data_IF_074663823983
#
_entry.id   IF_074663823983
#
_cell.length_a   1.000
_cell.length_b   1.000
_cell.length_c   1.000
_cell.angle_alpha   90.00
_cell.angle_beta   90.00
_cell.angle_gamma   90.00
#
_symmetry.space_group_name_H-M   'P 1'
#
loop_
_entity.id
_entity.type
_entity.pdbx_description
1 polymer ?
#
# COMPACT_ATOMS: atom_id res chain seq x y z
N UNK A 1 -8.51 -3.40 -5.67
CA UNK A 1 -6.92 -3.84 -6.75
C UNK A 1 -6.23 -3.23 -7.66
N UNK A 2 -7.02 -2.30 -7.93
CA UNK A 2 -6.36 -1.32 -8.88
C UNK A 2 -5.27 -0.21 -8.11
N UNK A 3 -5.65 0.10 -7.17
CA UNK A 3 -4.41 0.42 -6.03
C UNK A 3 -3.53 -0.44 -5.97
N UNK A 4 -3.59 -1.83 -5.91
CA UNK A 4 -2.51 -2.94 -5.22
C UNK A 4 -1.72 -2.94 -6.95
N UNK A 5 -2.26 -2.98 -8.11
CA UNK A 5 -1.31 -3.26 -9.46
C UNK A 5 -0.58 -1.86 -9.50
N UNK A 6 -1.06 -0.66 -9.44
CA UNK A 6 -0.41 0.69 -9.49
C UNK A 6 0.69 1.08 -8.63
N UNK A 7 0.66 0.21 -7.06
CA UNK A 7 1.91 0.42 -6.29
C UNK A 7 2.53 -0.67 -6.69
N UNK A 8 2.40 -2.08 -7.14
CA UNK A 8 3.54 -3.16 -7.01
C UNK A 8 4.04 -2.29 -8.59
N UNK A 9 3.23 -2.03 -9.82
CA UNK A 9 4.07 -1.30 -10.78
C UNK A 9 5.25 -0.48 -10.58
N UNK A 10 4.58 0.71 -9.57
CA UNK A 10 5.45 1.44 -8.75
C UNK A 10 6.82 1.06 -8.09
N UNK A 11 6.48 0.21 -7.66
CA UNK A 11 7.67 -0.55 -7.35
C UNK A 11 8.73 -1.33 -7.80
N UNK A 12 8.11 -2.41 -8.66
CA UNK A 12 9.17 -2.81 -9.85
C UNK A 12 9.54 -1.73 -10.85
N UNK A 13 9.10 -0.61 -11.23
CA UNK A 13 9.49 0.33 -12.27
C UNK A 13 10.24 1.15 -11.17
N UNK A 14 10.38 2.04 -10.51
CA UNK A 14 11.15 2.58 -9.55
C UNK A 14 12.40 1.48 -8.89
N UNK A 15 12.29 0.67 -8.46
CA UNK A 15 13.13 -0.18 -7.58
C UNK A 15 13.17 0.37 -6.29
N UNK A 16 12.34 0.63 -6.13
CA UNK A 16 11.64 1.39 -4.68
C UNK A 16 11.64 -0.04 -3.53
N UNK A 17 12.25 -0.57 -2.65
CA UNK A 17 11.83 -1.22 -1.28
C UNK A 17 10.41 -1.50 -0.92
N UNK A 18 10.19 0.47 -0.40
CA UNK A 18 9.00 0.41 0.07
C UNK A 18 8.02 1.99 -0.35
N UNK A 19 6.99 1.44 -0.80
CA UNK A 19 5.73 2.71 -1.05
C UNK A 19 4.71 2.45 -0.16
N UNK A 20 4.32 3.38 0.51
CA UNK A 20 3.13 3.47 1.10
C UNK A 20 2.14 4.75 0.42
N UNK A 21 0.67 4.01 0.44
CA UNK A 21 -0.57 5.13 -0.24
C UNK A 21 -0.42 6.27 0.22
N UNK A 22 -0.21 7.22 -0.15
CA UNK A 22 -0.28 8.87 0.40
C UNK A 22 -1.75 8.74 1.76
N UNK A 23 -2.49 8.24 0.65
CA UNK A 23 -3.78 8.17 1.53
C UNK A 23 -4.32 6.83 1.57
N UNK A 24 -5.32 6.23 2.67
CA UNK A 24 -6.06 4.88 3.00
C UNK A 24 -6.62 5.07 1.59
N UNK A 25 -6.84 3.51 0.86
CA UNK A 25 -7.64 3.79 0.17
C UNK A 25 -9.13 4.03 0.12
N UNK A 26 -9.53 3.22 1.58
CA UNK A 26 -10.61 2.90 2.13
C UNK A 26 -11.40 4.64 2.55
N UNK A 27 -10.74 5.52 2.97
CA UNK A 27 -10.89 6.45 3.67
C UNK A 27 -11.29 7.34 2.10
N UNK A 28 -10.85 6.91 0.93
CA UNK A 28 -11.00 7.52 -0.55
C UNK A 28 -12.13 6.71 -0.66
N UNK A 29 -12.31 6.02 -0.61
CA UNK A 29 -13.72 5.35 -1.31
C UNK A 29 -14.94 5.87 -0.52
N UNK A 30 -14.61 5.91 0.70
CA UNK A 30 -15.85 6.83 1.73
C UNK A 30 -16.34 7.88 1.45
N UNK A 31 -14.84 9.01 1.43
CA UNK A 31 -14.81 10.37 1.26
C UNK A 31 -15.92 10.78 -0.09
N UNK A 32 -15.46 9.49 -1.08
CA UNK A 32 -15.33 9.51 -2.80
C UNK A 32 -16.81 9.28 -2.76
N UNK A 33 -17.36 7.95 -2.06
CA UNK A 33 -18.58 7.81 -2.92
C UNK A 33 -19.86 7.96 -1.67
N UNK A 34 -19.60 8.63 -0.56
CA UNK A 34 -20.46 9.20 0.67
C UNK A 34 -20.99 8.15 1.77
N UNK A 35 -21.29 7.79 2.87
CA UNK A 35 -21.32 6.84 3.84
C UNK A 35 -22.85 6.56 3.21
N UNK A 36 -23.72 7.39 2.55
CA UNK A 36 -24.93 6.61 1.96
C UNK A 36 -24.92 5.55 1.30
N UNK A 37 -24.56 5.76 -0.37
CA UNK A 37 -24.33 5.14 -0.82
C UNK A 37 -23.69 3.21 -0.09
N UNK A 38 -22.42 3.94 0.55
CA UNK A 38 -21.41 2.79 0.67
C UNK A 38 -22.13 1.93 2.09
N UNK A 39 -22.69 2.96 3.06
CA UNK A 39 -23.75 2.12 4.10
C UNK A 39 -22.34 1.98 5.20
N UNK A 40 -23.22 1.41 6.23
CA UNK A 40 -22.07 1.32 7.59
C UNK A 40 -21.39 -0.03 7.72
N UNK A 41 -21.91 -0.95 6.97
CA UNK A 41 -21.65 -2.69 7.00
C UNK A 41 -20.32 -2.26 5.69
N UNK A 42 -20.88 -1.45 4.82
CA UNK A 42 -19.88 -1.23 3.81
C UNK A 42 -18.28 -0.54 3.79
N UNK A 43 -18.55 0.96 4.82
CA UNK A 43 -17.80 1.41 5.21
C UNK A 43 -16.73 0.43 6.68
N UNK A 44 -17.10 -0.46 7.31
CA UNK A 44 -16.74 -1.23 8.57
C UNK A 44 -15.47 -1.76 7.25
N UNK A 45 -16.21 -3.25 6.30
CA UNK A 45 -15.41 -3.48 5.54
C UNK A 45 -14.44 -3.47 4.91
N UNK A 46 -14.80 -2.02 4.05
CA UNK A 46 -13.69 -1.46 3.47
C UNK A 46 -12.41 -0.83 4.47
N UNK A 47 -12.90 -0.48 5.62
CA UNK A 47 -11.68 -0.07 6.87
C UNK A 47 -10.83 -1.24 6.93
N UNK A 48 -11.02 -2.42 6.85
CA UNK A 48 -10.74 -3.62 7.45
C UNK A 48 -9.79 -3.96 6.31
N UNK A 49 -9.94 -3.58 4.62
CA UNK A 49 -8.76 -3.36 3.66
C UNK A 49 -7.64 -2.80 4.32
N UNK A 50 -8.09 -1.21 5.35
CA UNK A 50 -6.83 -1.03 5.21
C UNK A 50 -5.79 -1.79 5.83
N UNK A 51 -5.61 -2.67 6.76
CA UNK A 51 -4.54 -3.66 7.36
C UNK A 51 -3.89 -4.36 6.03
N UNK A 52 -4.73 -4.61 4.98
CA UNK A 52 -3.75 -5.15 3.68
C UNK A 52 -3.37 -4.13 2.27
N UNK A 53 -3.72 -2.61 2.54
CA UNK A 53 -3.35 -2.11 1.96
C UNK A 53 -2.35 -1.01 1.74
N UNK A 54 -2.63 -0.74 3.66
CA UNK A 54 -1.71 0.72 4.12
C UNK A 54 -0.10 0.68 3.39
N UNK A 55 0.38 -0.98 3.28
CA UNK A 55 2.06 -0.24 3.40
C UNK A 55 2.51 -1.52 2.51
N UNK A 56 3.45 -1.39 1.21
CA UNK A 56 4.24 -2.72 0.56
C UNK A 56 4.93 -3.74 1.05
N UNK A 57 4.98 -3.02 2.54
CA UNK A 57 5.85 -4.01 3.37
C UNK A 57 4.85 -5.13 3.88
N UNK A 58 3.74 -5.02 4.00
CA UNK A 58 2.38 -5.85 4.27
C UNK A 58 2.14 -6.84 2.42
N UNK A 59 2.22 -6.12 1.58
CA UNK A 59 1.75 -6.77 0.24
C UNK A 59 2.59 -6.94 -0.42
N UNK A 60 2.73 -8.63 0.20
CA UNK A 60 3.27 -9.75 -1.17
C UNK A 60 3.78 -9.95 -1.90
N UNK A 61 2.47 -9.14 -2.86
CA UNK A 61 2.59 -9.01 -4.76
C UNK A 61 3.56 -8.07 -5.05
N UNK A 62 3.95 -6.92 -4.47
CA UNK A 62 4.97 -6.59 -4.70
C UNK A 62 6.34 -7.08 -4.26
N UNK A 63 6.38 -7.40 -2.77
CA UNK A 63 7.59 -8.36 -2.99
C UNK A 63 8.32 -9.71 -3.64
N UNK A 64 6.85 -10.51 -4.10
CA UNK A 64 7.05 -11.36 -4.87
C UNK A 64 7.26 -10.86 -6.45
N UNK A 65 6.91 -10.06 -6.78
CA UNK A 65 7.01 -9.45 -8.61
C UNK A 65 8.20 -8.87 -8.46
N UNK A 66 8.84 -8.07 -7.30
CA UNK A 66 10.51 -7.97 -7.56
C UNK A 66 12.03 -9.21 -7.37
N UNK A 67 10.97 -9.75 -6.61
CA UNK A 67 11.97 -11.44 -6.62
C UNK A 67 11.89 -12.22 -8.28
N UNK A 68 10.26 -12.13 -8.57
CA UNK A 68 10.12 -12.93 -9.80
C UNK A 68 11.10 -11.74 -10.61
N UNK A 69 11.10 -10.93 -11.17
CA UNK A 69 12.17 -9.81 -11.96
C UNK A 69 13.07 -10.53 -11.66
N UNK A 70 13.54 -10.61 -10.51
CA UNK A 70 15.41 -10.58 -10.18
C UNK A 70 15.32 -11.97 -11.07
N UNK A 71 14.75 -12.98 -10.95
CA UNK A 71 14.89 -14.19 -11.76
C UNK A 71 14.58 -14.77 -13.05
N UNK A 72 13.89 -12.93 -13.22
CA UNK A 72 13.27 -13.16 -15.24
C UNK A 72 14.95 -13.70 -16.44
N UNK A 73 16.12 -13.43 -15.97
CA UNK A 73 17.12 -13.70 -16.39
C UNK A 73 17.84 -15.35 -16.09
N UNK A 74 17.08 -15.61 -14.89
CA UNK A 74 17.67 -17.37 -15.00
C UNK A 74 17.28 -18.23 -15.51
N UNK A 75 17.91 -19.62 -15.55
CA UNK A 75 17.35 -20.49 -16.28
C UNK A 75 15.87 -21.51 -15.84
N UNK A 76 15.08 -21.30 -16.99
CA UNK A 76 13.88 -22.05 -16.69
C UNK A 76 13.86 -23.36 -15.57
N UNK A 77 14.31 -23.83 -15.49
CA UNK A 77 14.64 -25.07 -14.42
C UNK A 77 14.57 -24.18 -13.05
N UNK A 78 15.30 -23.46 -12.91
CA UNK A 78 16.25 -22.86 -11.28
C UNK A 78 15.21 -21.54 -11.13
N UNK A 79 13.94 -21.48 -11.92
CA UNK A 79 13.12 -20.49 -11.91
C UNK A 79 11.81 -20.93 -11.06
N UNK A 80 11.57 -22.54 -11.86
CA UNK A 80 10.55 -23.34 -10.74
C UNK A 80 10.64 -23.53 -9.52
N UNK A 81 12.34 -23.46 -8.80
CA UNK A 81 12.86 -24.13 -7.63
C UNK A 81 12.28 -22.49 -6.77
N UNK A 82 12.72 -21.90 -7.28
CA UNK A 82 13.00 -20.25 -6.33
C UNK A 82 11.36 -20.01 -6.19
N UNK A 83 10.38 -20.20 -7.81
CA UNK A 83 8.78 -20.28 -6.93
C UNK A 83 8.48 -21.11 -6.15
N UNK A 84 8.75 -22.27 -6.09
CA UNK A 84 8.39 -23.23 -4.62
C UNK A 84 9.05 -22.89 -3.49
N UNK A 85 10.32 -22.11 -3.59
CA UNK A 85 10.95 -21.87 -2.49
C UNK A 85 10.38 -20.19 -1.85
N UNK A 86 9.88 -19.39 -2.85
CA UNK A 86 9.02 -17.78 -2.33
C UNK A 86 7.64 -18.66 -1.61
N UNK A 87 7.32 -19.36 -2.01
CA UNK A 87 5.58 -19.95 -1.34
C UNK A 87 6.17 -20.45 0.00
N UNK A 88 7.24 -21.44 0.16
CA UNK A 88 7.77 -22.36 1.02
C UNK A 88 8.00 -20.56 2.42
N UNK A 89 9.28 -19.86 1.88
CA UNK A 89 9.47 -18.78 2.72
C UNK A 89 8.49 -18.46 3.36
N UNK A 90 7.16 -17.77 2.55
CA UNK A 90 6.27 -16.84 2.62
C UNK A 90 5.54 -17.84 4.04
N UNK A 91 5.07 -19.49 3.80
CA UNK A 91 4.39 -20.27 4.63
C UNK A 91 5.28 -20.52 5.90
N UNK A 92 6.61 -20.37 5.74
CA UNK A 92 7.41 -20.23 7.43
C UNK A 92 7.87 -19.37 7.96
N UNK A 93 7.49 -17.71 7.08
CA UNK A 93 7.74 -17.03 7.59
C UNK A 93 6.41 -16.06 7.73
N UNK A 94 5.08 -16.56 7.39
CA UNK A 94 3.92 -16.21 8.25
C UNK A 94 3.90 -17.91 9.83
N UNK A 95 4.04 -18.63 9.72
CA UNK A 95 4.10 -19.10 10.87
C UNK A 95 5.17 -18.65 12.28
N UNK A 96 6.21 -18.89 11.69
CA UNK A 96 7.36 -18.14 12.83
C UNK A 96 6.90 -16.68 13.23
N UNK A 97 6.46 -15.65 12.20
CA UNK A 97 5.97 -14.37 12.73
C UNK A 97 4.26 -14.53 13.66
N UNK A 98 3.79 -15.69 13.58
CA UNK A 98 2.45 -15.37 14.76
C UNK A 98 2.66 -16.35 15.76
N UNK A 99 3.93 -17.06 15.91
CA UNK A 99 4.37 -17.81 16.75
C UNK A 99 4.96 -16.78 17.83
N UNK A 100 5.82 -16.51 16.88
CA UNK A 100 6.54 -15.05 17.75
C UNK A 100 6.00 -14.19 18.62
N UNK A 101 4.72 -13.74 17.86
CA UNK A 101 3.94 -12.85 18.35
C UNK A 101 3.06 -13.41 19.38
N UNK A 102 2.49 -14.19 19.48
CA UNK A 102 1.85 -14.92 20.02
C UNK A 102 2.65 -14.91 21.54
N UNK A 103 4.04 -15.64 21.24
CA UNK A 103 4.67 -15.91 22.53
C UNK A 103 5.31 -14.72 23.59
N UNK A 104 5.44 -13.80 22.23
CA UNK A 104 5.86 -12.39 23.09
C UNK A 104 4.45 -11.97 24.00
N UNK A 105 3.28 -11.67 23.38
CA UNK A 105 2.10 -11.49 23.74
C UNK A 105 1.51 -12.07 25.17
N UNK A 106 1.61 -13.33 25.05
CA UNK A 106 1.65 -14.67 26.25
C UNK A 106 2.36 -13.95 27.45
N UNK A 107 3.94 -14.00 26.68
CA UNK A 107 4.93 -13.58 28.25
C UNK A 107 5.08 -12.67 29.10
N UNK A 108 5.28 -11.42 28.28
CA UNK A 108 5.26 -10.04 28.46
C UNK A 108 4.12 -9.20 28.40
N UNK A 109 2.86 -9.46 27.90
CA UNK A 109 1.64 -8.91 27.98
C UNK A 109 1.21 -8.06 26.60
N UNK A 110 0.96 -8.21 25.67
CA UNK A 110 0.29 -7.32 24.52
C UNK A 110 0.53 -5.51 24.82
N UNK A 111 -0.15 -4.99 25.89
CA UNK A 111 0.03 -3.90 26.67
C UNK A 111 1.04 -3.34 26.62
N UNK A 112 2.25 -4.30 27.26
CA UNK A 112 3.86 -3.76 27.34
C UNK A 112 4.26 -3.95 26.42
N UNK A 113 4.02 -4.26 24.74
CA UNK A 113 5.11 -4.41 23.58
C UNK A 113 4.84 -3.00 22.89
N UNK A 114 5.74 -3.33 21.69
CA UNK A 114 5.00 -1.83 20.73
C UNK A 114 4.14 -1.77 20.87
N UNK A 115 3.52 -0.28 21.39
CA UNK A 115 2.23 0.30 21.39
C UNK A 115 1.64 0.81 19.68
N UNK A 116 2.50 1.17 19.03
CA UNK A 116 2.37 0.98 18.00
C UNK A 116 1.42 -0.26 16.83
N UNK A 117 2.22 -1.07 16.93
CA UNK A 117 1.51 -2.58 16.61
C UNK A 117 1.18 -2.80 17.04
N UNK A 118 0.71 -3.23 18.52
CA UNK A 118 -0.57 -3.69 19.64
C UNK A 118 -2.11 -2.89 19.96
N UNK A 119 -1.47 -1.23 19.77
CA UNK A 119 -2.52 -0.49 19.99
C UNK A 119 -3.11 0.32 18.66
N UNK A 120 -1.98 1.09 18.59
CA UNK A 120 -1.98 2.04 17.57
C UNK A 120 -2.49 1.76 15.93
N UNK A 121 -2.39 0.86 15.30
CA UNK A 121 -2.78 0.39 14.02
C UNK A 121 -3.94 -0.43 14.19
N UNK A 122 -4.16 -1.24 14.98
CA UNK A 122 -5.46 -1.67 14.77
C UNK A 122 -6.33 -0.61 15.33
N UNK A 123 -6.18 0.20 16.28
CA UNK A 123 -7.13 1.57 16.17
C UNK A 123 -7.67 2.25 15.64
N UNK A 124 -6.49 2.69 14.16
CA UNK A 124 -6.38 2.76 13.82
C UNK A 124 -7.44 2.72 12.54
N UNK A 125 -7.52 1.46 12.24
CA UNK A 125 -8.73 0.58 11.14
C UNK A 125 -10.02 1.00 11.82
N UNK A 126 -10.02 1.09 13.47
CA UNK A 126 -11.52 1.42 13.85
C UNK A 126 -11.99 2.82 13.36
N UNK A 127 -10.36 3.62 13.55
CA UNK A 127 -11.11 4.71 13.71
C UNK A 127 -11.75 5.61 12.39
N UNK A 128 -11.06 4.94 11.16
CA UNK A 128 -11.69 4.55 9.79
C UNK A 128 -13.17 4.54 9.61
N UNK A 129 -13.65 3.23 10.30
CA UNK A 129 -14.39 2.53 10.19
C UNK A 129 -15.46 3.78 10.52
N UNK A 130 -15.36 4.33 11.78
CA UNK A 130 -16.17 5.38 12.69
C UNK A 130 -16.27 6.52 11.65
N UNK A 131 -15.26 7.01 11.14
CA UNK A 131 -15.03 8.40 10.03
C UNK A 131 -15.70 7.80 9.18
N UNK A 132 -16.09 7.33 8.49
CA UNK A 132 -17.11 6.70 7.11
C UNK A 132 -18.27 6.45 7.62
N UNK A 133 -18.51 6.15 8.72
CA UNK A 133 -20.10 5.72 9.30
C UNK A 133 -20.45 7.58 9.59
N UNK A 134 -19.75 8.63 10.04
CA UNK A 134 -19.90 9.90 10.66
C UNK A 134 -19.36 11.06 9.26
N UNK A 135 -19.54 10.66 8.01
CA UNK A 135 -19.76 11.28 7.43
C UNK A 135 -20.68 11.24 6.02
N UNK A 136 -21.53 12.66 6.43
CA UNK A 136 -23.25 12.24 5.31
C UNK A 136 -22.90 12.88 4.18
N UNK A 137 -22.47 13.90 3.82
CA UNK A 137 -22.11 13.66 2.31
C UNK A 137 -20.98 13.43 1.87
N UNK A 138 -20.94 13.61 0.47
CA UNK A 138 -19.71 13.39 -0.97
C UNK A 138 -18.64 14.67 -0.87
N UNK A 139 -17.53 14.28 -0.21
CA UNK A 139 -16.20 15.78 -0.25
C UNK A 139 -15.97 15.74 -1.30
N UNK A 140 -16.68 16.82 -2.16
CA UNK A 140 -16.21 17.57 -3.46
C UNK A 140 -15.10 18.29 -3.68
N UNK A 141 -14.37 19.08 -2.43
CA UNK A 141 -13.03 19.15 -2.82
C UNK A 141 -12.18 18.35 -2.83
N UNK A 142 -12.17 17.43 -2.23
CA UNK A 142 -10.83 15.88 -1.80
C UNK A 142 -11.54 15.10 -3.58
N UNK A 143 -12.41 14.81 -4.16
CA UNK A 143 -12.95 14.56 -5.53
C UNK A 143 -12.28 15.22 -7.01
N UNK A 144 -12.18 16.63 -6.24
CA UNK A 144 -11.35 17.81 -7.19
C UNK A 144 -10.14 17.62 -7.46
N UNK A 145 -9.24 17.56 -5.98
CA UNK A 145 -7.69 17.41 -6.09
C UNK A 145 -7.24 15.69 -6.58
N UNK A 146 -8.53 14.94 -6.30
CA UNK A 146 -8.23 13.39 -7.12
C UNK A 146 -7.74 13.38 -8.02
N UNK A 147 -9.25 13.98 -9.18
CA UNK A 147 -8.99 14.26 -10.46
C UNK A 147 -8.01 14.89 -11.28
N UNK A 148 -7.92 16.09 -10.27
CA UNK A 148 -6.63 17.06 -10.68
C UNK A 148 -5.38 16.48 -10.92
N UNK A 149 -5.16 15.23 -9.74
CA UNK A 149 -4.09 15.17 -9.64
C UNK A 149 -3.92 13.66 -11.12
N UNK A 150 -4.49 13.02 -11.25
CA UNK A 150 -4.88 11.69 -11.93
C UNK A 150 -4.58 12.75 -13.70
N UNK A 151 -5.57 13.59 -13.80
CA UNK A 151 -5.20 14.30 -15.30
C UNK A 151 -3.70 15.14 -15.30
N UNK A 152 -2.97 15.40 -14.40
CA UNK A 152 -1.66 16.00 -14.24
C UNK A 152 -0.81 14.96 -14.84
N UNK A 153 -1.26 13.48 -13.98
CA UNK A 153 -0.46 12.63 -13.97
C UNK A 153 -0.26 11.83 -15.69
N UNK A 154 -1.58 11.65 -16.65
CA UNK A 154 -2.05 11.56 -17.54
C UNK A 154 -1.23 12.27 -18.78
N UNK A 155 -1.23 14.07 -18.54
CA UNK A 155 -0.60 14.79 -18.95
C UNK A 155 1.22 14.29 -19.11
N UNK A 156 1.63 13.96 -17.87
CA UNK A 156 3.14 13.68 -18.00
C UNK A 156 3.48 12.88 -18.47
N UNK A 157 2.34 11.88 -18.23
CA UNK A 157 2.80 10.40 -19.50
C UNK A 157 2.67 10.52 -21.00
N UNK A 158 1.60 11.54 -21.09
CA UNK A 158 1.23 11.85 -22.83
C UNK A 158 2.93 12.51 -23.10
N UNK A 159 2.88 13.69 -22.37
CA UNK A 159 4.58 14.28 -22.54
C UNK A 159 5.33 13.22 -23.17
N UNK A 160 5.59 12.65 -22.02
CA UNK A 160 6.95 11.57 -21.85
C UNK A 160 6.72 11.11 -23.04
N UNK A 161 5.69 10.19 -23.64
CA UNK A 161 5.67 9.49 -25.02
C UNK A 161 5.71 10.24 -26.25
N UNK A 162 5.42 11.77 -26.19
CA UNK A 162 5.42 12.75 -27.20
C UNK A 162 7.02 12.88 -27.66
N UNK A 163 7.58 13.79 -26.11
CA UNK A 163 8.84 14.45 -26.55
C UNK A 163 9.79 13.59 -25.71
N UNK A 164 11.26 12.99 -26.75
CA UNK A 164 12.05 12.26 -26.11
C UNK A 164 12.97 13.71 -25.17
N UNK A 165 12.85 14.90 -25.21
CA UNK A 165 13.50 15.53 -24.39
C UNK A 165 13.12 15.74 -22.94
N UNK A 166 11.74 15.22 -22.71
CA UNK A 166 10.94 15.52 -21.13
C UNK A 166 11.74 15.12 -20.64
N UNK A 167 12.49 15.58 -19.59
CA UNK A 167 13.11 15.22 -18.35
C UNK A 167 12.59 14.64 -17.23
N UNK A 168 11.42 15.01 -17.23
CA UNK A 168 10.79 14.76 -15.65
C UNK A 168 10.09 12.94 -16.14
N UNK A 169 10.43 12.40 -15.16
CA UNK A 169 9.59 10.75 -15.02
C UNK A 169 8.36 11.02 -14.57
N UNK A 170 7.42 10.83 -14.54
CA UNK A 170 6.29 11.02 -14.05
C UNK A 170 6.06 10.10 -12.92
N UNK A 171 6.70 8.61 -12.27
CA UNK A 171 6.81 8.02 -11.51
C UNK A 171 7.16 8.84 -10.50
N UNK A 172 8.18 9.73 -10.25
CA UNK A 172 8.51 10.68 -9.24
C UNK A 172 7.32 12.02 -8.61
N UNK A 173 6.20 12.11 -9.66
CA UNK A 173 4.88 12.69 -9.06
C UNK A 173 4.72 11.78 -7.93
N UNK A 174 4.18 10.46 -7.89
CA UNK A 174 2.96 10.00 -6.86
C UNK A 174 4.80 9.58 -5.73
N UNK A 175 6.01 9.51 -5.64
CA UNK A 175 7.32 9.28 -4.77
C UNK A 175 7.20 10.73 -4.32
N UNK A 176 7.54 11.58 -4.83
CA UNK A 176 7.68 12.83 -4.20
C UNK A 176 6.56 13.12 -3.34
N UNK A 177 5.20 13.22 -3.73
CA UNK A 177 3.77 13.02 -2.61
C UNK A 177 3.91 12.27 -1.42
N UNK A 178 4.94 11.48 -1.46
CA UNK A 178 4.21 10.78 -0.05
C UNK A 178 5.67 11.20 0.91
N UNK A 179 5.29 11.42 2.07
CA UNK A 179 5.77 12.11 3.01
C UNK A 179 6.80 11.04 3.53
N UNK A 180 6.49 9.96 3.74
CA UNK A 180 7.29 8.39 4.41
C UNK A 180 8.43 8.39 3.72
N UNK A 181 8.47 8.45 2.10
CA UNK A 181 9.11 7.85 1.47
C UNK A 181 10.35 9.35 1.34
N UNK A 182 10.30 10.38 1.09
CA UNK A 182 10.87 11.68 1.51
C UNK A 182 11.96 11.38 2.70
N UNK A 183 11.17 11.63 4.02
CA UNK A 183 12.00 11.30 5.04
C UNK A 183 13.10 10.56 4.95
N UNK A 184 13.03 9.20 4.88
CA UNK A 184 14.37 8.52 4.82
C UNK A 184 15.27 8.89 4.24
N UNK A 185 14.83 9.24 2.52
CA UNK A 185 15.83 9.38 1.33
C UNK A 185 16.51 11.07 1.75
N UNK A 186 15.74 11.73 2.62
CA UNK A 186 16.79 13.21 3.30
C UNK A 186 17.87 13.31 4.00
N UNK A 187 17.56 12.27 5.19
CA UNK A 187 18.58 11.79 6.07
C UNK A 187 19.79 10.64 5.47
N UNK A 188 19.70 10.03 4.80
CA UNK A 188 20.05 9.09 4.66
C UNK A 188 21.29 9.22 3.65
#
# INVERSE_FOLDING_TARGET
ILVFIGMTRIVVEAGVPVVRSPMATPDFMVQGLGSNLVGTTGSFNLSLTYMFAADTRIFVMAICANALKLIEQMAPRDRRLIFFSIILALFIGTLGALWMIFHMAYRHGGINLNSWFFKSDPAFAYSLAMRGMNLPEVFWPGIGFFTGGGVLMWIMLWMRQRYLWWPIHPIGFPIGGNYQFMNPLWFS
#
